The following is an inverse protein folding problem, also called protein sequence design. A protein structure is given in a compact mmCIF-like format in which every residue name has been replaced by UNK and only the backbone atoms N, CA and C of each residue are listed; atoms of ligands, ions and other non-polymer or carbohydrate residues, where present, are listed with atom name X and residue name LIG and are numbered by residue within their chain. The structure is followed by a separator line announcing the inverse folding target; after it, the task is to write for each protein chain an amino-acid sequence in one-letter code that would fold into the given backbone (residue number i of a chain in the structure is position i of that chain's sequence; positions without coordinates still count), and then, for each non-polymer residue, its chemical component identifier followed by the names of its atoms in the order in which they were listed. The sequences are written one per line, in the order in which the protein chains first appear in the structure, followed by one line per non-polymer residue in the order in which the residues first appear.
data_IF_120181803469
#
_entry.id   IF_120181803469
#
_cell.length_a   1.000
_cell.length_b   1.000
_cell.length_c   1.000
_cell.angle_alpha   90.00
_cell.angle_beta   90.00
_cell.angle_gamma   90.00
#
_symmetry.space_group_name_H-M   'P 1'
#
loop_
_entity.id
_entity.type
_entity.pdbx_description
1 polymer ?
#
# COMPACT_ATOMS: atom_id res chain seq x y z
N UNK A 1 35.02 -16.78 28.34
CA UNK A 1 34.98 -15.71 27.74
C UNK A 1 36.25 -15.35 26.71
N UNK A 2 37.55 -14.89 26.92
CA UNK A 2 38.56 -14.54 26.22
C UNK A 2 38.67 -15.16 25.67
N UNK A 3 39.02 -16.52 25.36
CA UNK A 3 39.49 -17.34 24.12
C UNK A 3 38.30 -17.27 23.22
N UNK A 4 36.89 -17.06 23.62
CA UNK A 4 35.86 -17.23 22.61
C UNK A 4 35.98 -15.36 21.46
N UNK A 5 36.63 -14.63 22.43
CA UNK A 5 36.44 -13.28 21.71
C UNK A 5 38.13 -13.29 21.23
N UNK A 6 38.89 -14.25 21.29
CA UNK A 6 40.27 -14.19 20.49
C UNK A 6 39.72 -14.87 19.08
N UNK A 7 39.33 -15.87 19.53
CA UNK A 7 39.55 -17.35 18.67
C UNK A 7 38.28 -17.50 17.60
N UNK A 8 37.05 -16.93 18.08
CA UNK A 8 35.99 -17.61 17.63
C UNK A 8 35.04 -16.87 17.14
N UNK A 9 34.96 -15.46 17.54
CA UNK A 9 34.22 -14.35 17.69
C UNK A 9 33.87 -13.84 15.64
N UNK A 10 35.19 -13.75 15.32
CA UNK A 10 35.43 -13.09 14.13
C UNK A 10 34.40 -14.35 13.23
N UNK A 11 34.58 -15.56 13.37
CA UNK A 11 33.93 -16.39 12.52
C UNK A 11 32.38 -16.80 12.93
N UNK A 12 31.73 -16.36 13.93
CA UNK A 12 30.70 -16.66 14.59
C UNK A 12 29.61 -15.63 14.48
N UNK A 13 30.39 -13.90 14.22
CA UNK A 13 29.35 -12.87 14.53
C UNK A 13 29.78 -11.86 13.21
N UNK A 14 28.97 -11.86 12.40
CA UNK A 14 29.04 -10.89 11.11
C UNK A 14 28.41 -9.52 12.08
N UNK A 15 29.11 -8.71 11.73
CA UNK A 15 28.32 -7.10 11.79
C UNK A 15 27.98 -6.65 10.36
N UNK A 16 26.68 -6.38 10.70
CA UNK A 16 26.18 -5.67 9.14
C UNK A 16 25.23 -4.20 9.01
N UNK A 17 25.52 -4.12 8.63
CA UNK A 17 24.51 -1.95 8.40
C UNK A 17 23.08 -2.30 8.42
N UNK A 18 22.59 -3.14 7.77
CA UNK A 18 20.94 -3.30 7.59
C UNK A 18 21.07 -5.00 7.55
N UNK A 19 19.91 -5.22 7.87
CA UNK A 19 19.65 -7.08 8.31
C UNK A 19 18.24 -7.08 8.09
N UNK A 20 17.73 -7.68 7.11
CA UNK A 20 15.93 -8.00 6.82
C UNK A 20 15.41 -9.41 7.27
N UNK A 21 14.48 -9.33 8.46
CA UNK A 21 14.07 -10.61 8.43
C UNK A 21 13.05 -10.96 8.33
N UNK A 22 12.23 -12.00 7.92
CA UNK A 22 11.14 -12.22 7.15
C UNK A 22 9.95 -11.74 8.67
N UNK A 23 8.73 -11.83 8.61
CA UNK A 23 7.84 -11.95 9.60
C UNK A 23 7.77 -13.13 10.53
N UNK A 24 7.37 -13.95 9.51
CA UNK A 24 7.74 -15.19 9.97
C UNK A 24 8.84 -15.38 11.25
N UNK A 25 10.02 -15.02 10.85
CA UNK A 25 10.99 -15.32 11.68
C UNK A 25 10.77 -14.57 12.66
N UNK A 26 10.60 -13.30 12.52
CA UNK A 26 10.64 -11.78 13.36
C UNK A 26 10.08 -12.57 14.61
N UNK A 27 8.82 -13.29 14.31
CA UNK A 27 7.06 -13.38 15.16
C UNK A 27 7.75 -14.60 16.29
N UNK A 28 8.63 -15.71 15.97
CA UNK A 28 8.84 -17.00 16.47
C UNK A 28 10.37 -16.67 17.08
N UNK A 29 10.98 -15.26 16.54
CA UNK A 29 12.40 -15.09 17.73
C UNK A 29 12.23 -14.84 19.13
N UNK A 30 12.90 -15.37 19.83
CA UNK A 30 13.10 -15.74 21.54
C UNK A 30 14.31 -14.83 21.82
N UNK A 31 15.15 -15.19 21.19
CA UNK A 31 16.66 -14.92 21.19
C UNK A 31 17.27 -13.96 20.45
N UNK A 32 17.77 -12.65 20.57
CA UNK A 32 17.84 -12.15 21.88
C UNK A 32 16.94 -11.56 22.45
N UNK A 33 16.34 -11.55 23.22
CA UNK A 33 15.06 -10.97 24.23
C UNK A 33 14.90 -10.05 23.83
N UNK A 34 16.08 -9.09 24.04
CA UNK A 34 15.43 -7.74 23.73
C UNK A 34 15.11 -7.38 22.47
N UNK A 35 15.94 -7.88 21.14
CA UNK A 35 14.96 -7.96 20.05
C UNK A 35 14.14 -8.08 19.55
N UNK A 36 13.60 -9.31 20.43
CA UNK A 36 12.41 -10.21 19.82
C UNK A 36 11.30 -9.04 20.70
N UNK A 37 11.34 -8.42 21.86
CA UNK A 37 10.89 -7.37 22.57
C UNK A 37 9.96 -6.10 21.54
N UNK A 38 11.46 -5.68 20.95
CA UNK A 38 11.48 -4.70 20.05
C UNK A 38 10.68 -5.04 19.02
N UNK A 39 11.04 -5.93 18.56
CA UNK A 39 9.95 -6.15 17.26
C UNK A 39 8.32 -6.43 17.58
N UNK A 40 8.42 -7.29 18.92
CA UNK A 40 6.90 -7.03 18.94
C UNK A 40 6.35 -5.68 18.97
N UNK A 41 6.60 -5.20 20.51
CA UNK A 41 6.50 -3.71 20.65
C UNK A 41 5.88 -2.34 19.54
N UNK A 42 7.36 -2.68 18.09
CA UNK A 42 7.53 -2.36 16.74
C UNK A 42 5.79 -2.37 16.15
N UNK A 43 5.80 -4.05 16.33
CA UNK A 43 4.65 -4.66 15.19
C UNK A 43 3.14 -4.25 15.71
N UNK A 44 3.26 -3.80 17.30
CA UNK A 44 2.28 -3.49 17.89
C UNK A 44 1.48 -2.49 17.69
N UNK A 45 2.69 -1.63 17.80
CA UNK A 45 2.74 -0.05 17.20
C UNK A 45 2.16 0.08 15.86
N UNK A 46 2.45 -0.13 15.11
CA UNK A 46 1.91 -0.14 13.39
C UNK A 46 0.76 -0.80 13.52
N UNK A 47 0.61 -1.83 14.21
CA UNK A 47 -1.15 -2.71 13.91
C UNK A 47 -2.01 -1.56 14.56
N UNK A 48 -1.67 -0.79 15.81
CA UNK A 48 -2.56 0.25 15.95
C UNK A 48 -2.42 1.47 15.37
N UNK A 49 -1.65 2.04 14.81
CA UNK A 49 -1.19 3.05 14.25
C UNK A 49 -0.38 3.04 12.85
N UNK A 50 -0.86 2.55 12.19
CA UNK A 50 -0.53 1.91 10.80
C UNK A 50 -0.39 2.83 9.89
N UNK A 51 -0.16 4.52 10.47
CA UNK A 51 -0.32 5.72 9.52
C UNK A 51 1.13 5.59 8.53
N UNK A 52 2.16 5.23 9.40
CA UNK A 52 3.74 5.35 8.85
C UNK A 52 3.60 4.46 7.70
N UNK A 53 3.27 3.00 7.85
CA UNK A 53 3.01 2.13 7.12
C UNK A 53 2.11 2.67 5.53
N UNK A 54 1.09 3.06 5.84
CA UNK A 54 0.19 3.33 5.49
C UNK A 54 0.89 4.63 3.98
N UNK A 55 1.58 5.47 5.01
CA UNK A 55 2.56 6.52 4.23
C UNK A 55 3.60 5.74 3.08
N UNK A 56 4.17 5.03 3.65
CA UNK A 56 5.43 4.52 2.90
C UNK A 56 4.91 3.74 2.00
N UNK A 57 3.62 2.91 2.05
CA UNK A 57 3.04 1.77 1.07
C UNK A 57 2.79 2.78 -0.23
N UNK A 58 1.74 3.73 0.07
CA UNK A 58 1.51 4.86 -0.81
C UNK A 58 2.57 5.42 -1.93
N UNK A 59 4.23 5.60 -1.68
CA UNK A 59 5.05 6.15 -2.23
C UNK A 59 5.27 5.07 -2.91
N UNK A 60 5.50 3.67 -2.47
CA UNK A 60 5.87 2.51 -3.39
C UNK A 60 4.95 2.48 -4.30
N UNK A 61 3.89 2.64 -4.29
CA UNK A 61 2.45 2.22 -5.20
C UNK A 61 2.41 3.38 -5.96
N UNK A 62 2.66 4.79 -5.50
CA UNK A 62 2.47 6.01 -6.72
C UNK A 62 4.31 6.05 -7.51
N UNK A 63 4.70 5.12 -6.80
CA UNK A 63 6.44 4.61 -7.84
C UNK A 63 6.25 3.60 -8.89
N UNK A 64 5.24 2.92 -8.46
CA UNK A 64 4.64 1.46 -9.69
C UNK A 64 3.67 2.35 -10.53
N UNK A 65 3.39 3.58 -10.34
CA UNK A 65 2.68 3.77 -11.03
C UNK A 65 0.89 3.40 -11.25
N UNK A 66 0.97 3.09 -9.60
CA UNK A 66 -0.76 2.94 -9.19
C UNK A 66 -1.48 3.83 -8.76
N UNK A 67 -2.80 4.18 -8.89
CA UNK A 67 -3.82 4.73 -9.08
C UNK A 67 -4.32 4.53 -7.65
N UNK A 68 -4.76 5.58 -6.82
CA UNK A 68 -5.82 5.71 -5.55
C UNK A 68 -6.74 6.06 -5.76
N UNK A 69 -7.93 5.81 -5.19
CA UNK A 69 -9.32 6.48 -5.46
C UNK A 69 -10.04 6.02 -3.71
N UNK A 70 -11.20 6.59 -3.99
CA UNK A 70 -11.59 6.23 -2.34
C UNK A 70 -13.69 5.89 -2.83
N UNK A 71 -13.92 5.02 -2.81
CA UNK A 71 -15.22 4.47 -3.36
C UNK A 71 -16.25 4.69 -2.46
N UNK A 72 -15.88 4.52 -0.80
CA UNK A 72 -16.60 4.63 0.38
C UNK A 72 -16.19 5.50 1.02
N UNK A 73 -15.54 6.31 0.62
CA UNK A 73 -14.93 7.33 1.22
C UNK A 73 -14.19 7.28 2.97
N UNK A 74 -14.36 5.85 3.02
CA UNK A 74 -13.41 5.69 4.14
C UNK A 74 -12.53 4.86 4.00
N UNK A 75 -12.02 4.20 2.62
CA UNK A 75 -11.24 3.07 2.30
C UNK A 75 -10.48 3.90 0.85
N UNK A 76 -9.11 4.05 1.19
CA UNK A 76 -8.49 4.09 -0.45
C UNK A 76 -8.30 2.75 -0.86
N UNK A 77 -8.11 2.68 -2.06
CA UNK A 77 -8.11 1.63 -2.79
C UNK A 77 -7.29 2.15 -4.14
N UNK A 78 -5.96 0.94 -4.28
CA UNK A 78 -5.08 1.04 -4.98
C UNK A 78 -5.21 0.33 -6.28
N UNK A 79 -5.41 0.75 -7.56
CA UNK A 79 -5.37 0.22 -8.68
C UNK A 79 -4.67 0.50 -9.64
N UNK A 80 -4.53 -0.51 -10.82
CA UNK A 80 -3.57 0.05 -12.03
C UNK A 80 -4.06 1.41 -12.71
N UNK A 81 -5.80 1.42 -12.51
CA UNK A 81 -6.37 2.57 -13.19
C UNK A 81 -7.12 3.11 -12.51
N UNK A 82 -7.56 4.24 -12.61
CA UNK A 82 -8.72 4.93 -12.22
C UNK A 82 -10.27 4.92 -12.02
N UNK A 83 -11.05 4.19 -11.63
CA UNK A 83 -12.58 4.02 -11.69
C UNK A 83 -12.79 4.92 -12.91
N UNK A 84 -13.11 4.34 -14.31
CA UNK A 84 -13.96 4.99 -15.14
C UNK A 84 -14.88 4.24 -16.13
N UNK A 85 -16.12 4.47 -15.75
CA UNK A 85 -17.52 4.18 -16.26
C UNK A 85 -17.50 4.04 -17.86
N UNK A 86 -17.85 2.67 -17.81
CA UNK A 86 -17.94 2.15 -19.62
C UNK A 86 -19.44 1.98 -19.68
N UNK A 87 -20.22 2.98 -20.74
CA UNK A 87 -21.30 2.84 -20.85
C UNK A 87 -21.70 2.19 -22.29
N UNK A 88 -21.89 0.19 -21.46
CA UNK A 88 -22.15 -0.47 -22.90
C UNK A 88 -22.50 -0.35 -23.83
N UNK A 89 -24.33 0.42 -23.96
CA UNK A 89 -25.01 1.09 -24.74
C UNK A 89 -24.97 1.83 -25.92
N UNK A 90 -23.45 2.76 -25.31
CA UNK A 90 -23.36 4.04 -26.31
C UNK A 90 -22.07 3.79 -26.88
N UNK A 91 -21.11 2.88 -26.33
CA UNK A 91 -20.01 2.78 -26.68
C UNK A 91 -19.91 1.77 -27.58
N UNK A 92 -19.29 1.18 -28.77
CA UNK A 92 -18.49 -0.05 -29.15
C UNK A 92 -18.21 -0.83 -29.13
N UNK A 93 -18.53 -1.64 -27.93
CA UNK A 93 -17.36 -2.90 -26.98
C UNK A 93 -17.26 -4.04 -27.85
N UNK A 94 -16.57 -5.00 -28.15
CA UNK A 94 -16.74 -6.18 -28.52
C UNK A 94 -17.83 -7.12 -27.50
N UNK A 95 -18.16 -8.04 -27.93
CA UNK A 95 -19.34 -8.69 -27.57
C UNK A 95 -18.73 -9.89 -26.25
N UNK A 96 -17.69 -10.01 -26.58
CA UNK A 96 -16.72 -10.38 -25.67
C UNK A 96 -16.48 -9.80 -24.28
N UNK A 97 -16.72 -8.69 -23.91
CA UNK A 97 -16.53 -7.18 -23.27
C UNK A 97 -17.74 -6.92 -22.77
N UNK A 98 -18.87 -7.24 -23.64
CA UNK A 98 -19.95 -6.69 -23.14
C UNK A 98 -20.76 -8.00 -22.32
N UNK A 99 -20.41 -9.44 -22.41
CA UNK A 99 -20.68 -10.62 -22.03
C UNK A 99 -20.06 -10.72 -19.95
N UNK A 100 -18.50 -9.74 -20.58
CA UNK A 100 -18.51 -10.16 -19.30
C UNK A 100 -18.61 -8.86 -18.22
N UNK A 101 -19.37 -8.08 -18.36
CA UNK A 101 -20.12 -6.69 -17.96
C UNK A 101 -20.92 -7.16 -17.07
N UNK A 102 -21.72 -7.20 -17.95
CA UNK A 102 -23.11 -7.89 -17.76
C UNK A 102 -23.02 -9.38 -16.96
N UNK A 103 -22.02 -10.36 -16.75
CA UNK A 103 -21.90 -10.97 -16.16
C UNK A 103 -21.75 -10.62 -14.97
N UNK A 104 -20.71 -9.53 -14.43
CA UNK A 104 -20.33 -8.89 -13.49
C UNK A 104 -21.26 -8.03 -12.64
N UNK A 105 -22.42 -7.81 -13.19
CA UNK A 105 -23.10 -6.89 -13.09
C UNK A 105 -24.17 -7.96 -12.23
N UNK A 106 -24.72 -8.76 -12.65
CA UNK A 106 -25.63 -9.97 -12.36
C UNK A 106 -25.30 -10.50 -11.22
N UNK A 107 -24.18 -10.92 -11.36
CA UNK A 107 -23.10 -11.79 -10.11
C UNK A 107 -22.95 -11.00 -8.89
N UNK A 108 -23.31 -11.42 -8.02
CA UNK A 108 -22.77 -10.22 -6.77
C UNK A 108 -21.61 -11.32 -6.11
N UNK A 109 -20.46 -10.57 -5.63
CA UNK A 109 -19.08 -11.52 -5.34
C UNK A 109 -18.56 -11.94 -6.37
N UNK A 110 -18.68 -11.17 -7.82
CA UNK A 110 -18.09 -11.67 -8.67
C UNK A 110 -16.26 -12.22 -8.31
N UNK A 111 -15.95 -13.38 -8.93
CA UNK A 111 -14.29 -13.34 -8.86
C UNK A 111 -13.66 -13.88 -9.93
N UNK A 112 -12.89 -13.51 -10.52
CA UNK A 112 -11.71 -13.68 -12.09
C UNK A 112 -12.00 -15.30 -11.93
N UNK A 113 -12.36 -16.32 -11.25
CA UNK A 113 -12.55 -17.57 -11.15
C UNK A 113 -14.24 -17.85 -11.85
N UNK A 114 -15.33 -17.48 -11.28
CA UNK A 114 -16.74 -17.40 -11.69
C UNK A 114 -16.63 -16.87 -13.27
N UNK A 115 -15.92 -15.88 -13.21
CA UNK A 115 -15.87 -15.56 -14.85
C UNK A 115 -15.70 -16.39 -16.11
N UNK A 116 -14.32 -16.80 -15.91
CA UNK A 116 -13.42 -18.41 -16.24
C UNK A 116 -14.23 -19.77 -16.52
N UNK A 117 -14.83 -19.85 -15.38
CA UNK A 117 -15.66 -20.96 -15.55
C UNK A 117 -16.98 -20.78 -16.04
N UNK A 118 -17.81 -20.21 -16.18
CA UNK A 118 -19.17 -19.81 -16.90
C UNK A 118 -18.82 -18.99 -17.98
N UNK A 119 -18.10 -18.48 -18.66
CA UNK A 119 -17.91 -17.40 -19.90
C UNK A 119 -16.62 -18.23 -20.79
N UNK A 120 -15.47 -19.41 -19.85
CA UNK A 120 -14.59 -19.34 -20.56
C UNK A 120 -14.73 -20.90 -20.58
N UNK A 121 -15.79 -21.94 -19.83
CA UNK A 121 -15.69 -22.85 -20.13
C UNK A 121 -14.30 -23.71 -19.06
N UNK A 122 -14.09 -23.14 -17.95
CA UNK A 122 -13.47 -23.89 -17.45
C UNK A 122 -14.42 -24.68 -16.61
N UNK A 123 -14.30 -26.42 -16.71
CA UNK A 123 -14.58 -27.45 -15.73
C UNK A 123 -14.10 -26.83 -14.27
N UNK A 124 -14.84 -26.70 -12.97
CA UNK A 124 -14.13 -26.63 -12.22
C UNK A 124 -13.46 -28.29 -11.48
N UNK A 125 -11.89 -28.20 -11.38
CA UNK A 125 -11.28 -28.97 -10.89
C UNK A 125 -11.08 -28.74 -9.63
N UNK A 126 -12.10 -29.89 -8.81
CA UNK A 126 -11.41 -29.65 -7.73
C UNK A 126 -9.78 -30.51 -7.15
N UNK A 127 -9.15 -30.47 -7.00
CA UNK A 127 -7.61 -30.69 -6.64
C UNK A 127 -8.12 -31.96 -5.79
N UNK A 128 -8.14 -33.30 -6.56
CA UNK A 128 -7.89 -34.25 -5.64
C UNK A 128 -6.01 -34.46 -5.16
N UNK A 129 -6.67 -34.93 -3.58
CA UNK A 129 -5.04 -34.94 -2.87
C UNK A 129 -4.38 -35.98 -3.56
N UNK A 130 -3.21 -36.02 -3.80
CA UNK A 130 -2.82 -37.72 -4.42
C UNK A 130 -2.11 -37.92 -5.83
N UNK A 131 -2.85 -37.22 -7.28
CA UNK A 131 -2.61 -37.20 -8.39
C UNK A 131 -1.44 -36.30 -8.85
N UNK A 132 -0.01 -36.69 -9.90
CA UNK A 132 0.78 -35.73 -10.32
C UNK A 132 -0.13 -34.63 -11.35
N UNK A 133 0.65 -33.22 -11.06
CA UNK A 133 -0.07 -32.41 -11.79
C UNK A 133 -0.47 -32.36 -13.03
N UNK A 134 -2.07 -32.35 -13.08
CA UNK A 134 -2.59 -32.32 -14.10
C UNK A 134 -1.82 -31.44 -15.23
N UNK A 135 -1.69 -31.94 -16.66
CA UNK A 135 -0.62 -31.45 -18.02
C UNK A 135 -1.57 -30.19 -17.72
N UNK A 136 -0.71 -29.48 -17.62
CA UNK A 136 -1.00 -27.78 -17.63
C UNK A 136 -2.00 -27.60 -19.24
N UNK A 137 -3.60 -27.54 -18.44
CA UNK A 137 -4.33 -27.32 -19.58
C UNK A 137 -4.42 -25.97 -20.55
N UNK A 138 -3.54 -27.02 -21.91
CA UNK A 138 -3.64 -26.07 -23.26
C UNK A 138 -5.21 -24.80 -22.86
N UNK A 139 -4.70 -23.32 -22.42
CA UNK A 139 -6.17 -23.00 -22.30
C UNK A 139 -6.47 -22.88 -24.01
N UNK A 140 -7.68 -22.62 -23.89
CA UNK A 140 -8.62 -22.12 -25.45
C UNK A 140 -7.81 -21.14 -26.01
N UNK A 141 -8.22 -20.80 -27.25
CA UNK A 141 -8.15 -19.38 -27.67
C UNK A 141 -8.95 -18.60 -26.93
N UNK A 142 -10.57 -18.81 -26.79
CA UNK A 142 -11.29 -18.49 -26.44
C UNK A 142 -10.91 -17.96 -25.30
N UNK A 143 -10.80 -18.39 -23.90
CA UNK A 143 -10.12 -18.38 -22.42
C UNK A 143 -8.88 -17.15 -22.61
N UNK A 144 -7.71 -17.58 -23.37
CA UNK A 144 -6.65 -16.51 -23.62
C UNK A 144 -7.21 -14.93 -24.38
N UNK A 145 -8.43 -15.14 -24.90
CA UNK A 145 -9.37 -13.98 -24.91
C UNK A 145 -9.93 -13.74 -24.55
N UNK A 146 -10.57 -13.97 -23.34
CA UNK A 146 -11.71 -14.07 -22.61
C UNK A 146 -10.25 -13.09 -21.24
N UNK A 147 -8.99 -13.86 -21.25
CA UNK A 147 -8.17 -13.47 -20.22
C UNK A 147 -7.12 -11.74 -20.55
N UNK A 148 -7.67 -12.02 -21.87
CA UNK A 148 -6.64 -10.61 -22.28
C UNK A 148 -7.86 -9.42 -22.31
N UNK A 149 -9.22 -9.95 -22.58
CA UNK A 149 -10.51 -9.06 -22.27
C UNK A 149 -10.47 -8.50 -21.02
N UNK A 150 -10.22 -9.31 -19.74
CA UNK A 150 -10.34 -9.24 -18.45
C UNK A 150 -9.24 -8.46 -18.44
N UNK A 151 -8.12 -8.45 -18.54
CA UNK A 151 -6.93 -7.40 -18.85
C UNK A 151 -7.13 -6.16 -19.31
N UNK A 152 -7.46 -6.00 -20.09
CA UNK A 152 -8.07 -4.94 -20.69
C UNK A 152 -8.68 -3.85 -20.06
N UNK A 153 -9.97 -4.65 -19.47
CA UNK A 153 -10.96 -3.89 -18.92
C UNK A 153 -10.28 -3.45 -17.15
N UNK A 154 -9.34 -3.95 -16.47
CA UNK A 154 -8.90 -3.86 -15.48
C UNK A 154 -8.17 -2.42 -15.67
N UNK A 155 -7.04 -2.79 -16.47
CA UNK A 155 -6.28 -2.04 -17.30
C UNK A 155 -6.67 -0.52 -17.36
N UNK A 156 -8.05 -0.21 -18.17
CA UNK A 156 -8.82 0.89 -18.79
C UNK A 156 -9.68 1.25 -17.35
N UNK A 157 -9.70 0.37 -16.37
CA UNK A 157 -10.01 1.00 -15.05
C UNK A 157 -12.04 0.70 -15.24
N UNK A 158 -12.35 0.26 -16.45
CA UNK A 158 -13.62 -0.47 -16.47
C UNK A 158 -14.40 -1.04 -15.68
N UNK A 159 -13.42 -2.42 -15.28
CA UNK A 159 -12.86 -3.54 -13.87
C UNK A 159 -12.52 -2.79 -12.92
N UNK A 160 -13.32 -3.45 -12.06
CA UNK A 160 -12.09 -3.00 -9.97
C UNK A 160 -12.04 -4.56 -9.68
N UNK A 161 -10.70 -4.93 -9.64
CA UNK A 161 -10.29 -6.18 -8.53
C UNK A 161 -9.69 -5.74 -7.74
N UNK A 162 -10.36 -5.96 -6.96
CA UNK A 162 -10.46 -5.47 -4.98
C UNK A 162 -8.83 -6.62 -4.46
N UNK A 163 -8.00 -6.36 -3.73
CA UNK A 163 -7.53 -7.03 -2.97
C UNK A 163 -8.10 -8.53 -2.10
N UNK A 164 -9.05 -8.30 -2.40
CA UNK A 164 -10.21 -9.64 -1.92
C UNK A 164 -10.30 -10.49 -3.35
N UNK A 165 -9.65 -10.46 -3.95
CA UNK A 165 -10.26 -10.77 -5.24
C UNK A 165 -11.83 -10.80 -6.02
N UNK A 166 -12.41 -10.04 -5.58
CA UNK A 166 -13.76 -9.62 -5.84
C UNK A 166 -13.67 -8.21 -6.89
N UNK A 167 -14.21 -8.80 -8.52
CA UNK A 167 -14.62 -8.41 -9.06
C UNK A 167 -15.79 -7.16 -8.90
N UNK A 168 -15.60 -5.89 -9.73
CA UNK A 168 -17.00 -5.06 -9.72
C UNK A 168 -16.42 -3.75 -11.09
N UNK A 169 -17.49 -3.48 -11.54
CA UNK A 169 -17.81 -2.90 -12.45
C UNK A 169 -17.82 -1.52 -12.01
N UNK A 170 -16.78 -0.09 -12.70
CA UNK A 170 -16.89 1.10 -11.99
C UNK A 170 -18.32 1.24 -12.43
N UNK A 171 -18.40 2.75 -11.38
CA UNK A 171 -20.06 2.94 -11.01
C UNK A 171 -20.04 4.29 -11.77
N UNK A 172 -21.12 4.97 -12.26
CA UNK A 172 -21.18 5.63 -12.91
C UNK A 172 -21.12 7.23 -12.18
N UNK A 173 -20.22 8.21 -12.78
CA UNK A 173 -19.83 9.23 -11.55
C UNK A 173 -21.02 10.07 -11.25
N UNK A 174 -21.41 10.27 -9.97
CA UNK A 174 -22.35 11.21 -9.14
C UNK A 174 -22.02 12.87 -10.36
N UNK A 175 -22.92 13.21 -11.09
CA UNK A 175 -22.97 14.41 -11.13
C UNK A 175 -22.76 15.70 -10.41
N UNK A 176 -22.11 16.40 -10.09
CA UNK A 176 -21.80 17.32 -9.31
C UNK A 176 -23.06 18.51 -9.41
N UNK A 177 -24.13 18.27 -8.68
CA UNK A 177 -25.64 19.05 -8.54
C UNK A 177 -25.39 19.69 -7.42
N UNK A 178 -25.15 21.11 -7.15
CA UNK A 178 -25.32 22.02 -5.89
C UNK A 178 -25.49 21.90 -4.60
N UNK A 179 -24.29 21.36 -4.66
CA UNK A 179 -23.65 21.50 -2.89
C UNK A 179 -22.82 22.27 -2.08
N UNK A 180 -22.01 22.94 -2.71
CA UNK A 180 -21.16 23.62 -2.64
C UNK A 180 -21.06 25.47 -2.67
N UNK A 181 -22.38 25.48 -2.32
CA UNK A 181 -22.70 26.72 -2.38
C UNK A 181 -23.51 27.80 -0.86
N UNK A 182 -23.51 26.34 0.08
CA UNK A 182 -24.12 26.89 0.90
C UNK A 182 -23.31 27.34 2.71
N UNK A 183 -22.36 26.34 2.32
CA UNK A 183 -21.81 26.05 3.25
C UNK A 183 -20.15 26.99 3.69
N UNK A 184 -20.23 28.20 2.91
CA UNK A 184 -19.25 28.94 3.46
C UNK A 184 -19.44 30.50 3.47
N UNK A 185 -20.45 30.70 3.86
CA UNK A 185 -21.00 31.95 4.19
C UNK A 185 -21.40 32.64 5.89
N UNK A 186 -21.12 31.29 6.64
CA UNK A 186 -21.69 31.69 8.10
C UNK A 186 -20.45 31.68 8.81
N UNK A 187 -19.58 32.60 8.89
CA UNK A 187 -18.70 32.91 10.55
C UNK A 187 -17.58 33.78 9.62
N UNK A 188 -17.68 35.06 9.80
CA UNK A 188 -16.71 35.90 9.53
C UNK A 188 -17.75 37.54 10.09
N UNK A 189 -18.05 37.79 11.02
CA UNK A 189 -17.85 38.91 11.93
C UNK A 189 -17.32 39.04 12.92
N UNK A 190 -16.60 40.26 13.49
CA UNK A 190 -15.37 39.82 14.84
C UNK A 190 -16.31 40.94 16.22
N UNK A 191 -15.45 41.08 17.36
CA UNK A 191 -15.68 41.72 18.30
C UNK A 191 -14.33 41.50 19.02
N UNK A 192 -13.84 42.84 19.47
CA UNK A 192 -12.43 43.53 19.89
C UNK A 192 -13.08 43.69 21.62
N UNK A 193 -11.83 43.16 22.37
CA UNK A 193 -10.99 43.93 23.34
C UNK A 193 -11.60 44.18 24.75
N UNK A 194 -11.06 43.47 25.29
CA UNK A 194 -11.05 43.93 26.96
C UNK A 194 -9.75 43.70 27.40
N UNK A 195 -8.54 44.20 28.48
CA UNK A 195 -7.37 43.89 28.47
C UNK A 195 -7.29 43.80 30.19
N UNK A 196 -5.89 42.76 30.65
CA UNK A 196 -5.24 42.03 31.43
C UNK A 196 -5.25 43.36 32.63
N UNK A 197 -4.78 42.87 33.92
CA UNK A 197 -3.39 42.65 34.42
C UNK A 197 -2.85 40.97 35.10
N UNK A 198 -1.74 40.34 34.52
CA UNK A 198 -0.32 40.42 35.25
C UNK A 198 -0.12 39.58 36.21
N UNK A 199 0.27 38.78 36.57
CA UNK A 199 1.52 38.36 37.66
C UNK A 199 2.22 37.20 36.99
N UNK A 200 3.29 37.38 37.48
CA UNK A 200 4.62 37.06 36.91
C UNK A 200 5.19 35.79 37.96
N UNK A 201 5.35 34.76 37.25
CA UNK A 201 6.76 33.59 37.88
C UNK A 201 7.53 32.95 36.50
N UNK A 202 8.31 33.20 35.83
CA UNK A 202 9.93 33.07 35.95
C UNK A 202 10.55 31.92 37.02
N UNK A 203 11.32 31.09 35.57
CA UNK A 203 12.32 30.08 36.17
C UNK A 203 12.53 29.24 35.05
N UNK A 204 13.35 28.62 34.60
CA UNK A 204 14.48 29.40 33.94
C UNK A 204 15.24 28.08 33.22
N UNK A 205 15.39 28.51 31.70
CA UNK A 205 16.60 28.00 30.74
C UNK A 205 17.92 28.12 31.17
N UNK A 206 18.36 26.90 30.98
CA UNK A 206 20.16 26.84 31.26
C UNK A 206 20.60 26.12 29.87
N UNK A 207 21.31 26.73 29.34
CA UNK A 207 21.90 26.13 27.98
C UNK A 207 23.26 26.49 28.58
N UNK A 208 24.27 25.19 28.59
CA UNK A 208 25.71 24.93 28.19
C UNK A 208 26.13 24.34 27.28
N UNK A 209 26.85 24.70 26.62
CA UNK A 209 27.93 25.42 26.18
C UNK A 209 29.43 25.09 25.67
N UNK A 210 29.37 24.67 24.39
CA UNK A 210 30.10 23.56 23.70
C UNK A 210 31.39 24.50 24.06
N UNK A 211 32.62 23.82 23.47
CA UNK A 211 33.86 24.41 23.96
C UNK A 211 34.50 24.41 22.32
N UNK A 212 35.40 25.37 22.08
CA UNK A 212 35.69 25.37 21.02
C UNK A 212 37.66 25.23 21.12
N UNK A 213 37.98 24.24 19.63
CA UNK A 213 39.59 24.16 19.49
C UNK A 213 39.55 24.09 18.51
N UNK A 214 40.96 25.32 18.27
CA UNK A 214 40.67 26.28 16.99
C UNK A 214 42.22 25.55 17.04
N UNK A 215 42.50 25.08 15.70
CA UNK A 215 43.69 24.98 14.69
C UNK A 215 43.83 25.01 13.29
N UNK A 216 44.83 25.84 13.47
CA UNK A 216 44.36 26.35 11.29
C UNK A 216 45.18 25.17 10.66
N UNK A 217 44.79 25.79 9.41
CA UNK A 217 45.69 24.28 8.34
C UNK A 217 47.04 24.84 7.62
N UNK A 218 47.10 23.51 7.57
CA UNK A 218 49.28 23.36 6.86
C UNK A 218 48.19 22.89 5.39
N UNK A 219 48.80 23.59 4.36
CA UNK A 219 48.70 23.25 2.84
C UNK A 219 49.79 22.82 2.81
N UNK A 220 49.61 21.74 1.49
CA UNK A 220 50.74 21.08 0.73
C UNK A 220 52.02 21.92 -0.16
N UNK A 221 53.41 21.38 0.00
CA UNK A 221 54.38 21.19 -1.42
C UNK A 221 55.80 20.62 -1.39
N UNK A 222 56.22 20.04 -1.99
CA UNK A 222 56.81 19.65 -2.84
C UNK A 222 59.02 19.65 -2.27
N UNK A 223 59.44 19.56 -2.96
CA UNK A 223 60.72 18.89 -2.82
C UNK A 223 62.00 18.78 -2.01
N UNK A 224 62.50 18.03 -1.91
CA UNK A 224 63.44 17.30 -2.91
C UNK A 224 64.27 16.21 -2.51
#
# INVERSE_FOLDING_TARGET
EAHFRSTHLVEAVEEVQTHSLSGTAAKELRDPHALAEYLRDQWHRQKHFPMQVATHLSKIFSGMGLQFFKKDKKVTHVSVAKPNYLDVEVEPVSDGIRKVIQFIEVTPNCTRRHILENLGGLAHVEPKEGENPPPMVEQTEEQKQLISDIHWLIHQGHVLEFSNGIIETAKKPRKKSDHESEEKKEVKEPLKVEKVPAEKSTVESQESGTAQVDEGPVTEELKE
#
